data_IF_882269702832
#
_entry.id   IF_882269702832
#
_cell.length_a   1.000
_cell.length_b   1.000
_cell.length_c   1.000
_cell.angle_alpha   90.00
_cell.angle_beta   90.00
_cell.angle_gamma   90.00
#
_symmetry.space_group_name_H-M   'P 1'
#
loop_
_entity.id
_entity.type
_entity.pdbx_description
1 polymer ?
#
# COMPACT_ATOMS: atom_id res chain seq x y z
N UNK A 1 0.79 -22.90 2.97
CA UNK A 1 1.00 -23.14 3.86
C UNK A 1 2.42 -24.15 3.92
N UNK A 2 3.73 -23.70 3.92
CA UNK A 2 4.62 -24.40 3.77
C UNK A 2 5.15 -25.20 4.65
N UNK A 3 5.51 -26.09 4.15
CA UNK A 3 5.93 -27.50 4.80
C UNK A 3 6.63 -26.94 5.78
N UNK A 4 7.69 -26.17 6.39
CA UNK A 4 8.63 -25.44 6.81
C UNK A 4 7.57 -24.47 8.11
N UNK A 5 6.29 -24.65 7.91
CA UNK A 5 5.76 -24.25 9.17
C UNK A 5 5.19 -25.32 9.90
N UNK A 6 5.10 -26.55 9.49
CA UNK A 6 4.46 -27.43 10.03
C UNK A 6 5.31 -27.88 11.14
N UNK A 7 6.78 -27.96 11.24
CA UNK A 7 7.45 -27.95 12.42
C UNK A 7 7.83 -27.64 13.37
N UNK A 8 7.69 -25.54 13.42
CA UNK A 8 7.45 -25.23 14.77
C UNK A 8 6.00 -25.05 14.94
N UNK A 9 6.36 -25.77 16.83
CA UNK A 9 5.55 -25.09 17.64
C UNK A 9 5.35 -24.00 18.01
N UNK A 10 3.92 -23.81 17.56
CA UNK A 10 3.15 -22.43 18.00
C UNK A 10 3.45 -22.08 19.69
N UNK A 11 4.18 -20.92 20.04
CA UNK A 11 3.44 -21.05 21.40
C UNK A 11 2.42 -20.76 22.30
N UNK A 12 2.03 -20.73 23.20
CA UNK A 12 0.59 -20.50 23.87
C UNK A 12 -0.08 -19.50 23.49
N UNK A 13 -1.69 -19.82 22.56
CA UNK A 13 -2.76 -18.46 21.86
C UNK A 13 -2.99 -17.76 23.04
N UNK A 14 -2.49 -16.57 22.97
CA UNK A 14 -3.04 -15.19 23.27
C UNK A 14 -4.28 -14.92 23.32
N UNK A 15 -5.41 -14.76 23.95
CA UNK A 15 -6.48 -14.13 23.22
C UNK A 15 -6.72 -12.48 23.76
N UNK A 16 -7.04 -11.76 22.34
CA UNK A 16 -7.01 -10.44 22.72
C UNK A 16 -8.67 -10.09 22.39
N UNK A 17 -8.89 -8.71 23.35
CA UNK A 17 -9.98 -8.38 23.24
C UNK A 17 -9.47 -6.85 22.12
N UNK A 18 -9.51 -6.32 20.99
CA UNK A 18 -9.24 -5.61 20.24
C UNK A 18 -10.26 -4.60 19.93
N UNK A 19 -9.53 -3.26 20.08
CA UNK A 19 -10.23 -1.89 19.50
C UNK A 19 -10.17 -1.90 18.35
N UNK A 20 -11.42 -1.87 17.24
CA UNK A 20 -11.52 -1.31 16.10
C UNK A 20 -11.14 0.24 15.94
N UNK A 21 -11.08 0.78 16.71
CA UNK A 21 -10.34 2.48 16.57
C UNK A 21 -8.96 2.60 16.60
N UNK A 22 -8.56 2.50 15.51
CA UNK A 22 -6.99 2.92 15.73
C UNK A 22 -6.68 4.47 15.44
N UNK A 23 -7.73 4.68 16.01
CA UNK A 23 -7.39 6.94 15.49
C UNK A 23 -6.92 7.02 16.77
N UNK A 24 -5.26 7.00 16.34
CA UNK A 24 -4.20 7.60 17.20
C UNK A 24 -4.21 9.23 17.44
N UNK A 25 -5.91 10.07 17.30
CA UNK A 25 -5.64 10.86 17.55
C UNK A 25 -5.64 11.55 19.45
N UNK A 26 -5.04 11.88 19.73
CA UNK A 26 -4.78 12.18 21.16
C UNK A 26 -6.73 12.49 22.41
N UNK A 27 -7.21 13.33 21.62
CA UNK A 27 -8.38 13.67 22.37
C UNK A 27 -9.44 12.67 22.49
N UNK A 28 -9.15 11.76 21.91
CA UNK A 28 -9.94 10.48 21.42
C UNK A 28 -9.48 9.21 21.76
N UNK A 29 -8.28 9.00 21.68
CA UNK A 29 -7.67 7.86 21.86
C UNK A 29 -7.09 7.44 23.24
N UNK A 30 -7.18 8.47 24.67
CA UNK A 30 -6.35 8.73 25.54
C UNK A 30 -7.83 7.66 26.80
N UNK A 31 -8.76 8.14 26.19
CA UNK A 31 -9.96 7.50 27.88
C UNK A 31 -9.68 6.30 27.51
N UNK A 32 -10.02 5.22 26.33
CA UNK A 32 -9.64 4.35 25.74
C UNK A 32 -8.47 2.74 25.87
N UNK A 33 -7.16 3.56 26.56
CA UNK A 33 -6.47 2.88 27.09
C UNK A 33 -5.62 3.09 28.84
N UNK A 34 -6.13 4.21 29.39
CA UNK A 34 -5.83 4.05 30.38
C UNK A 34 -7.25 3.91 31.26
N UNK A 35 -8.23 4.06 31.14
CA UNK A 35 -9.26 3.00 31.46
C UNK A 35 -10.01 1.73 30.40
N UNK A 36 -9.81 0.57 30.79
CA UNK A 36 -10.22 -0.58 30.05
C UNK A 36 -11.61 -0.46 30.59
N UNK A 37 -12.81 -0.13 29.00
CA UNK A 37 -13.72 0.04 29.15
C UNK A 37 -14.32 -1.20 28.26
N UNK A 38 -15.12 -2.30 28.76
CA UNK A 38 -15.40 -3.54 27.58
C UNK A 38 -15.85 -2.89 26.35
N UNK A 39 -16.77 -1.89 26.01
CA UNK A 39 -17.63 -1.28 25.41
C UNK A 39 -17.07 -0.89 23.76
N UNK A 40 -15.52 -0.88 23.88
CA UNK A 40 -14.21 -0.35 23.29
C UNK A 40 -13.70 -1.19 22.61
N UNK A 41 -14.06 -2.41 23.50
CA UNK A 41 -12.83 -3.72 23.09
C UNK A 41 -13.61 -4.86 22.30
N UNK A 42 -14.45 -5.06 21.55
CA UNK A 42 -15.33 -5.75 21.11
C UNK A 42 -15.19 -6.86 20.10
N UNK A 43 -13.16 -7.06 19.27
CA UNK A 43 -12.90 -7.57 18.38
C UNK A 43 -12.18 -8.82 19.00
N UNK A 44 -12.63 -10.02 19.11
CA UNK A 44 -11.69 -10.97 20.01
C UNK A 44 -10.67 -11.89 18.83
N UNK A 45 -9.97 -11.41 18.33
CA UNK A 45 -8.68 -12.16 18.01
C UNK A 45 -7.59 -12.92 18.77
N UNK A 46 -7.40 -13.95 18.03
CA UNK A 46 -5.96 -14.70 18.67
C UNK A 46 -4.59 -13.88 18.28
N UNK A 47 -3.66 -14.35 18.80
CA UNK A 47 -2.52 -13.85 18.98
C UNK A 47 -1.44 -15.00 18.94
N UNK A 48 -1.24 -15.63 17.99
CA UNK A 48 0.83 -16.88 18.33
C UNK A 48 1.27 -16.27 17.81
N UNK A 49 2.33 -16.82 18.82
CA UNK A 49 4.12 -16.43 18.66
C UNK A 49 4.38 -17.77 17.31
N UNK A 50 5.45 -17.80 16.86
CA UNK A 50 5.54 -18.79 15.94
C UNK A 50 7.13 -18.17 15.81
N UNK A 51 8.16 -19.29 15.95
CA UNK A 51 9.62 -18.55 15.41
C UNK A 51 9.75 -17.31 15.78
N UNK A 52 9.41 -16.74 16.79
CA UNK A 52 10.04 -15.10 17.17
C UNK A 52 8.63 -14.42 16.39
N UNK A 53 7.95 -14.34 15.70
CA UNK A 53 7.58 -13.58 14.72
C UNK A 53 5.55 -14.17 15.62
N UNK A 54 4.97 -12.81 15.86
CA UNK A 54 3.39 -12.65 16.03
C UNK A 54 2.48 -12.47 15.11
N UNK A 55 1.95 -13.26 14.61
CA UNK A 55 0.73 -13.29 14.15
C UNK A 55 -0.30 -13.27 14.96
N UNK A 56 -1.24 -12.33 13.80
CA UNK A 56 -3.28 -12.23 14.64
C UNK A 56 -3.60 -12.97 13.57
N UNK A 57 -4.78 -13.78 14.31
CA UNK A 57 -5.43 -15.15 13.85
C UNK A 57 -6.74 -14.60 14.03
N UNK A 58 -8.15 -15.28 13.57
CA UNK A 58 -9.69 -14.87 12.87
C UNK A 58 -9.82 -13.74 12.69
N UNK A 59 -9.30 -12.51 11.79
CA UNK A 59 -9.87 -11.99 11.42
C UNK A 59 -10.09 -11.42 9.59
N UNK A 60 -8.70 -12.25 9.17
CA UNK A 60 -8.85 -12.29 7.42
C UNK A 60 -9.66 -13.55 7.27
N UNK A 61 -9.97 -13.25 5.48
CA UNK A 61 -10.38 -14.17 4.54
C UNK A 61 -9.54 -15.28 4.27
N UNK A 62 -10.10 -16.07 3.20
CA UNK A 62 -9.26 -17.20 2.48
C UNK A 62 -8.36 -16.45 1.47
N UNK A 63 -7.92 -15.33 1.30
CA UNK A 63 -7.02 -14.24 0.34
C UNK A 63 -6.38 -13.84 1.17
N UNK A 64 -6.48 -13.13 2.38
CA UNK A 64 -5.50 -12.90 3.20
C UNK A 64 -4.53 -13.61 3.40
N UNK A 65 -3.22 -12.85 3.56
CA UNK A 65 -2.12 -13.08 4.14
C UNK A 65 -2.45 -13.84 5.77
N UNK A 66 -1.62 -15.09 6.23
CA UNK A 66 -1.74 -14.99 7.31
C UNK A 66 -1.32 -14.26 8.18
N UNK A 67 -2.00 -13.97 9.19
CA UNK A 67 -1.25 -13.12 10.25
C UNK A 67 -1.28 -11.40 10.22
N UNK A 68 -1.51 -10.95 8.49
CA UNK A 68 -2.05 -9.98 8.15
C UNK A 68 -3.54 -9.97 8.91
N UNK A 69 -3.62 -7.96 9.29
CA UNK A 69 -4.66 -7.59 10.10
C UNK A 69 -4.79 -6.06 10.10
N UNK A 70 -6.11 -5.66 9.78
CA UNK A 70 -6.19 -4.03 10.10
C UNK A 70 -6.01 -3.23 11.48
N UNK A 71 -5.79 -4.22 12.47
CA UNK A 71 -5.36 -3.86 13.44
C UNK A 71 -4.02 -3.38 14.08
N UNK A 72 -3.10 -3.40 13.33
CA UNK A 72 -2.09 -2.92 13.73
C UNK A 72 -2.54 -1.27 14.68
N UNK A 73 -1.66 -1.40 15.03
CA UNK A 73 -1.10 -0.26 16.48
C UNK A 73 -2.69 0.01 17.26
N UNK A 74 -3.71 -0.95 16.92
CA UNK A 74 -5.02 -0.85 17.93
C UNK A 74 -4.55 -0.98 19.71
N UNK A 75 -5.51 -0.50 20.46
CA UNK A 75 -5.50 -1.35 21.56
C UNK A 75 -5.84 -2.05 22.00
N UNK A 76 -5.55 -3.01 23.12
CA UNK A 76 -6.14 -4.29 22.60
C UNK A 76 -6.12 -5.00 24.61
N UNK A 77 -7.09 -5.29 24.93
CA UNK A 77 -7.33 -6.03 26.00
C UNK A 77 -7.11 -7.60 26.37
N UNK A 78 -6.02 -8.24 26.77
CA UNK A 78 -5.71 -9.14 27.51
C UNK A 78 -6.50 -9.52 28.12
N UNK A 79 -7.04 -10.96 28.34
CA UNK A 79 -7.59 -11.61 29.80
C UNK A 79 -7.49 -11.67 31.04
N UNK A 80 -5.86 -10.77 31.05
CA UNK A 80 -5.78 -10.45 32.65
C UNK A 80 -5.63 -9.04 32.66
N UNK A 81 -6.69 -8.38 31.75
CA UNK A 81 -7.22 -7.17 32.14
C UNK A 81 -5.57 -6.11 31.87
N UNK A 82 -4.74 -6.27 31.01
CA UNK A 82 -4.28 -5.32 30.70
C UNK A 82 -4.15 -5.02 29.15
N UNK A 83 -4.17 -3.87 29.06
CA UNK A 83 -4.10 -2.85 27.71
C UNK A 83 -2.74 -2.86 27.15
N UNK A 84 -2.97 -3.34 26.12
CA UNK A 84 -1.42 -3.53 25.16
C UNK A 84 -1.63 -3.23 23.71
N UNK A 85 -0.56 -2.82 23.10
CA UNK A 85 -0.91 -2.24 21.43
C UNK A 85 -1.06 -3.73 20.77
N UNK A 86 -1.54 -3.89 19.60
CA UNK A 86 -1.31 -4.46 18.36
C UNK A 86 -0.34 -4.64 17.33
N UNK A 87 1.29 -5.45 17.81
CA UNK A 87 1.67 -4.88 16.77
C UNK A 87 2.53 -5.76 15.90
N UNK A 88 2.66 -5.18 14.60
CA UNK A 88 2.38 -6.48 13.36
C UNK A 88 3.90 -6.38 13.30
N UNK A 89 4.14 -7.88 12.45
CA UNK A 89 5.64 -8.01 12.07
C UNK A 89 5.18 -6.95 10.81
N UNK A 90 6.60 -6.50 10.37
CA UNK A 90 6.72 -5.21 9.75
C UNK A 90 6.44 -5.62 8.35
N UNK A 91 6.57 -6.98 7.77
CA UNK A 91 6.38 -7.58 6.48
C UNK A 91 4.70 -7.77 6.38
N UNK A 92 4.04 -7.79 7.59
CA UNK A 92 2.19 -7.93 8.08
C UNK A 92 1.62 -6.68 8.04
N UNK A 93 2.09 -5.57 7.95
CA UNK A 93 2.02 -4.26 8.20
C UNK A 93 1.62 -3.72 6.61
N UNK A 94 0.19 -3.08 6.61
CA UNK A 94 -0.96 -2.37 5.54
C UNK A 94 0.57 -1.13 4.64
N UNK A 95 1.10 -1.90 3.42
CA UNK A 95 1.75 -1.20 2.30
C UNK A 95 1.52 -1.29 1.48
N UNK A 96 1.60 -0.05 0.49
CA UNK A 96 1.36 -0.47 -0.90
C UNK A 96 2.78 0.05 -1.16
N UNK A 97 3.59 -0.39 -2.40
CA UNK A 97 4.58 -0.28 -2.41
C UNK A 97 4.47 0.32 -4.23
N UNK A 98 5.04 1.37 -4.83
CA UNK A 98 5.11 1.32 -6.47
C UNK A 98 6.14 2.02 -6.42
N UNK A 99 6.52 1.47 -7.62
CA UNK A 99 7.72 1.43 -8.53
C UNK A 99 7.27 1.71 -10.14
N UNK A 100 8.18 3.14 -10.27
CA UNK A 100 7.91 3.37 -12.20
C UNK A 100 9.51 3.56 -12.44
N UNK A 101 9.93 3.21 -13.50
CA UNK A 101 10.78 3.93 -14.74
C UNK A 101 10.43 4.21 -15.68
N UNK A 102 10.21 5.48 -15.78
CA UNK A 102 9.81 6.48 -17.08
C UNK A 102 11.51 6.75 -17.74
N UNK A 103 11.47 6.17 -18.88
CA UNK A 103 12.78 6.11 -19.99
C UNK A 103 12.27 7.08 -21.07
N UNK A 104 13.06 8.24 -21.07
CA UNK A 104 12.14 9.38 -22.05
C UNK A 104 13.42 9.13 -23.33
N UNK A 105 12.91 9.50 -24.62
CA UNK A 105 13.96 9.72 -25.56
C UNK A 105 13.49 11.25 -26.00
N UNK A 106 15.16 11.66 -26.71
CA UNK A 106 15.04 13.03 -27.20
C UNK A 106 13.54 13.95 -27.56
N UNK A 107 12.77 13.18 -28.28
CA UNK A 107 11.58 13.77 -29.16
C UNK A 107 10.13 13.72 -27.81
N UNK A 108 10.84 13.26 -26.43
CA UNK A 108 9.77 13.10 -25.82
C UNK A 108 8.44 12.19 -25.77
N UNK A 109 9.00 11.18 -25.89
CA UNK A 109 8.33 10.28 -26.62
C UNK A 109 9.00 9.13 -25.09
N UNK A 110 8.02 8.23 -24.01
CA UNK A 110 8.28 7.99 -23.15
C UNK A 110 8.58 6.10 -23.08
N UNK A 111 8.93 5.57 -22.71
CA UNK A 111 8.35 3.71 -21.97
C UNK A 111 8.44 3.93 -21.24
N UNK A 112 7.43 3.39 -19.88
CA UNK A 112 7.29 3.46 -18.63
C UNK A 112 6.80 2.19 -18.55
N UNK A 113 7.69 1.40 -16.95
CA UNK A 113 7.55 0.49 -16.11
C UNK A 113 6.87 0.35 -14.94
N UNK A 114 6.01 -0.14 -15.04
CA UNK A 114 5.28 -0.07 -13.37
C UNK A 114 4.98 -1.00 -12.60
N UNK A 115 5.68 -1.68 -12.00
CA UNK A 115 5.65 -2.43 -10.48
C UNK A 115 4.89 -2.03 -9.41
N UNK A 116 3.72 -2.49 -8.84
CA UNK A 116 2.77 -2.25 -7.90
C UNK A 116 2.74 -3.45 -6.57
N UNK A 117 3.13 -3.40 -5.12
CA UNK A 117 3.06 -4.73 -4.24
C UNK A 117 2.24 -4.37 -3.41
N UNK A 118 1.42 -5.19 -3.07
CA UNK A 118 0.73 -5.60 -2.11
C UNK A 118 0.44 -5.54 -0.45
N UNK A 119 0.57 -5.29 0.57
CA UNK A 119 1.47 -6.10 1.65
C UNK A 119 0.35 -5.78 2.60
N UNK A 120 -0.21 -7.05 3.88
CA UNK A 120 -0.70 -6.75 4.42
C UNK A 120 -2.29 -6.87 4.08
N UNK A 121 -3.18 -6.60 4.47
CA UNK A 121 -4.74 -6.45 4.31
C UNK A 121 -4.82 -6.21 2.88
N UNK A 122 -4.13 -5.42 2.17
CA UNK A 122 -4.44 -4.87 0.75
C UNK A 122 -4.21 -6.13 0.02
N UNK A 123 -3.23 -7.06 0.37
CA UNK A 123 -2.96 -8.38 -0.84
C UNK A 123 -3.97 -9.15 -0.56
N UNK A 124 -5.00 -9.41 0.46
CA UNK A 124 -6.27 -10.42 -0.04
C UNK A 124 -7.54 -9.01 -1.05
N UNK A 125 -7.70 -8.24 -1.00
CA UNK A 125 -8.77 -7.82 -1.63
C UNK A 125 -8.08 -8.05 -3.27
N UNK A 126 -6.73 -7.65 -3.42
CA UNK A 126 -5.68 -7.57 -4.52
C UNK A 126 -5.99 -9.06 -5.17
N UNK A 127 -5.54 -10.24 -4.08
CA UNK A 127 -5.86 -11.79 -4.56
C UNK A 127 -7.03 -12.26 -4.92
N UNK A 128 -7.85 -11.54 -4.45
CA UNK A 128 -9.50 -12.09 -4.80
C UNK A 128 -10.13 -11.20 -6.21
N UNK A 129 -9.55 -10.20 -6.16
CA UNK A 129 -9.83 -9.59 -7.34
C UNK A 129 -9.44 -10.11 -8.79
N UNK A 130 -8.13 -10.97 -8.53
CA UNK A 130 -7.34 -11.31 -9.90
C UNK A 130 -7.48 -12.79 -10.04
N UNK A 131 -7.95 -13.08 -9.09
CA UNK A 131 -8.15 -14.77 -8.67
C UNK A 131 -9.59 -15.16 -9.72
N UNK A 132 -10.81 -14.63 -9.27
CA UNK A 132 -11.86 -14.33 -9.61
C UNK A 132 -12.12 -13.55 -10.86
N UNK A 133 -11.13 -12.39 -11.12
CA UNK A 133 -11.67 -11.73 -12.77
C UNK A 133 -11.68 -12.52 -14.24
N UNK A 134 -12.48 -12.39 -14.97
CA UNK A 134 -12.60 -13.25 -16.01
C UNK A 134 -11.83 -12.72 -17.00
N UNK A 135 -11.46 -13.72 -17.83
CA UNK A 135 -10.50 -13.58 -18.91
C UNK A 135 -10.64 -11.85 -19.94
N UNK A 136 -11.60 -11.69 -19.76
CA UNK A 136 -12.10 -10.79 -21.11
C UNK A 136 -11.76 -9.28 -20.14
N UNK A 137 -12.47 -9.52 -18.72
CA UNK A 137 -11.90 -8.10 -17.69
C UNK A 137 -11.07 -7.93 -17.76
N UNK A 138 -9.61 -9.13 -17.33
CA UNK A 138 -8.62 -9.32 -17.37
C UNK A 138 -8.09 -8.19 -18.46
N UNK A 139 -7.89 -8.18 -19.17
CA UNK A 139 -7.93 -7.47 -20.65
C UNK A 139 -8.20 -5.85 -20.99
N UNK A 140 -9.48 -5.93 -20.52
CA UNK A 140 -10.03 -4.35 -20.09
C UNK A 140 -9.12 -3.61 -19.51
N UNK A 141 -9.17 -4.66 -18.17
CA UNK A 141 -8.34 -3.25 -17.24
C UNK A 141 -6.67 -3.42 -17.03
N UNK A 142 -6.08 -4.03 -17.71
CA UNK A 142 -5.06 -3.66 -18.57
C UNK A 142 -4.83 -2.40 -18.89
N UNK A 143 -5.70 -2.35 -20.27
CA UNK A 143 -6.37 -1.62 -21.12
C UNK A 143 -6.43 0.31 -19.91
N UNK A 144 -6.87 -0.15 -18.98
CA UNK A 144 -7.54 0.40 -18.51
C UNK A 144 -6.11 1.16 -16.79
N UNK A 145 -5.30 -0.24 -16.72
CA UNK A 145 -4.41 0.63 -16.42
C UNK A 145 -3.19 1.06 -17.09
N UNK A 146 -2.65 0.59 -18.45
CA UNK A 146 -1.56 1.68 -19.46
C UNK A 146 -2.44 3.13 -20.08
N UNK A 147 -3.86 3.33 -20.24
CA UNK A 147 -4.39 4.93 -20.44
C UNK A 147 -4.74 5.26 -19.48
N UNK A 148 -4.35 5.02 -17.78
CA UNK A 148 -3.86 6.19 -16.89
C UNK A 148 -2.39 6.55 -16.70
N UNK A 149 -1.90 5.98 -17.57
CA UNK A 149 -0.52 6.66 -17.98
C UNK A 149 -0.24 7.87 -18.45
N UNK A 150 -0.98 7.76 -19.79
CA UNK A 150 -1.36 9.12 -20.35
C UNK A 150 -2.28 8.80 -21.53
N UNK A 151 -2.89 9.87 -21.92
CA UNK A 151 -3.91 10.01 -23.41
C UNK A 151 -3.03 9.03 -24.42
N UNK A 152 -2.29 9.05 -24.85
CA UNK A 152 -1.47 8.01 -25.58
C UNK A 152 -0.93 7.03 -25.67
N UNK A 153 -0.87 6.42 -24.40
CA UNK A 153 0.01 5.41 -23.64
C UNK A 153 -0.81 3.57 -24.34
N UNK A 154 0.21 3.17 -25.05
CA UNK A 154 -0.02 2.09 -25.61
C UNK A 154 0.71 0.53 -24.67
N UNK A 155 -0.10 -0.50 -24.74
CA UNK A 155 0.40 -1.19 -23.98
C UNK A 155 2.25 -1.93 -24.56
N UNK A 156 2.73 -2.29 -24.15
CA UNK A 156 4.67 -2.27 -24.35
C UNK A 156 4.51 -3.59 -23.94
N UNK A 157 3.85 -4.40 -22.99
CA UNK A 157 4.00 -5.55 -22.51
C UNK A 157 2.86 -6.37 -22.04
N UNK A 158 2.52 -7.66 -21.83
CA UNK A 158 1.42 -7.58 -21.09
C UNK A 158 1.35 -7.44 -19.48
N UNK A 159 -0.08 -7.62 -18.80
CA UNK A 159 -0.19 -7.34 -17.75
C UNK A 159 0.25 -8.61 -16.51
N UNK A 160 1.57 -8.70 -16.53
CA UNK A 160 1.42 -9.58 -14.95
C UNK A 160 1.20 -9.62 -13.99
N UNK A 161 0.54 -10.31 -13.15
CA UNK A 161 0.19 -11.05 -12.04
C UNK A 161 0.41 -11.64 -11.43
N UNK A 162 1.04 -11.68 -10.34
CA UNK A 162 1.38 -12.83 -9.22
C UNK A 162 0.77 -12.26 -7.53
N UNK A 163 -0.19 -13.59 -7.64
CA UNK A 163 -0.97 -13.64 -6.49
C UNK A 163 -0.70 -14.55 -5.76
N UNK A 164 0.18 -15.59 -5.85
CA UNK A 164 0.33 -17.03 -4.94
C UNK A 164 1.60 -16.63 -3.97
N UNK A 165 2.74 -15.49 -4.46
CA UNK A 165 4.03 -15.38 -3.76
C UNK A 165 2.88 -13.77 -3.00
N UNK A 166 4.11 -13.56 -1.51
CA UNK A 166 3.50 -12.53 -0.74
C UNK A 166 4.86 -11.53 -0.72
N UNK A 167 4.79 -10.16 -0.74
CA UNK A 167 3.95 -9.72 -1.04
C UNK A 167 3.58 -10.45 -2.43
N UNK A 168 1.91 -9.75 -2.98
CA UNK A 168 1.31 -9.88 -4.08
C UNK A 168 1.98 -8.77 -5.48
N UNK A 169 1.81 -8.80 -6.31
CA UNK A 169 2.12 -7.63 -7.61
C UNK A 169 1.30 -7.92 -8.63
N UNK A 170 1.70 -7.22 -9.17
CA UNK A 170 1.06 -6.37 -10.46
C UNK A 170 2.11 -5.48 -11.13
N UNK A 171 2.81 -5.89 -12.55
CA UNK A 171 3.47 -5.36 -13.27
C UNK A 171 3.21 -5.65 -14.69
N UNK A 172 3.58 -4.27 -15.68
CA UNK A 172 3.38 -4.10 -16.75
C UNK A 172 4.03 -3.30 -17.41
N UNK A 173 4.28 -2.85 -18.59
CA UNK A 173 4.85 -1.67 -19.36
C UNK A 173 3.95 -0.96 -20.48
N UNK A 174 4.29 0.49 -20.76
CA UNK A 174 3.43 0.87 -21.92
C UNK A 174 4.67 1.96 -22.55
N UNK A 175 4.21 1.87 -24.03
CA UNK A 175 4.77 3.26 -24.38
C UNK A 175 3.94 4.54 -24.80
N UNK A 176 4.53 5.87 -24.40
CA UNK A 176 3.28 7.23 -24.62
C UNK A 176 4.14 7.71 -25.76
N UNK A 177 3.62 8.93 -26.74
CA UNK A 177 4.49 9.23 -27.46
C UNK A 177 3.62 10.87 -26.39
N UNK A 178 4.31 11.37 -26.59
CA UNK A 178 4.45 13.24 -26.34
C UNK A 178 3.91 13.49 -25.19
N UNK A 179 4.74 12.26 -23.99
CA UNK A 179 4.72 12.32 -22.52
C UNK A 179 5.41 13.22 -22.17
N UNK A 180 6.30 13.64 -22.52
CA UNK A 180 7.31 14.81 -21.82
C UNK A 180 7.33 16.17 -23.26
N UNK A 181 7.40 17.09 -22.83
CA UNK A 181 7.25 18.39 -24.13
C UNK A 181 8.69 18.87 -24.11
N UNK A 182 9.63 18.88 -25.26
CA UNK A 182 10.83 19.20 -25.80
C UNK A 182 10.46 20.35 -26.50
N UNK A 183 11.26 21.79 -26.01
CA UNK A 183 11.06 22.74 -26.30
C UNK A 183 12.29 23.34 -26.17
N UNK A 184 13.17 24.41 -26.97
CA UNK A 184 14.04 24.61 -26.74
C UNK A 184 15.50 24.39 -26.10
N UNK A 185 15.33 22.95 -25.96
CA UNK A 185 16.45 22.38 -25.12
C UNK A 185 16.03 21.89 -23.85
N UNK A 186 14.85 22.47 -23.38
CA UNK A 186 14.02 21.94 -22.22
C UNK A 186 13.22 20.76 -22.17
N UNK A 187 13.05 20.35 -21.32
CA UNK A 187 12.52 19.04 -21.17
C UNK A 187 11.44 19.08 -20.30
N UNK A 188 9.94 18.97 -20.36
CA UNK A 188 9.17 19.46 -19.38
C UNK A 188 8.25 17.90 -19.30
N UNK A 189 8.02 17.53 -18.74
CA UNK A 189 7.30 16.40 -17.83
C UNK A 189 6.28 16.54 -16.67
N UNK A 190 4.85 15.65 -16.97
CA UNK A 190 4.50 15.98 -15.60
C UNK A 190 4.08 14.50 -15.14
N UNK A 191 4.39 14.37 -13.60
CA UNK A 191 4.37 12.54 -13.15
C UNK A 191 3.19 12.59 -12.73
N UNK A 192 2.35 11.46 -13.39
CA UNK A 192 0.65 11.49 -12.87
C UNK A 192 0.35 11.08 -11.41
N UNK A 193 -0.19 11.83 -10.63
CA UNK A 193 -0.57 11.36 -9.92
C UNK A 193 0.04 11.57 -8.26
N UNK A 194 1.45 11.84 -8.09
CA UNK A 194 2.09 11.90 -7.29
C UNK A 194 1.93 12.56 -5.78
N UNK A 195 1.08 13.67 -5.54
CA UNK A 195 0.33 14.49 -4.80
C UNK A 195 -1.21 14.11 -4.46
N UNK A 196 -2.09 13.80 -5.80
CA UNK A 196 -3.35 13.43 -5.36
C UNK A 196 -3.62 12.07 -4.73
N UNK A 197 -2.52 11.06 -4.83
CA UNK A 197 -2.44 9.74 -4.10
C UNK A 197 -2.42 9.58 -2.66
N UNK A 198 -1.32 10.88 -2.57
CA UNK A 198 -1.08 10.78 -0.77
C UNK A 198 -1.62 11.74 0.07
N UNK A 199 -2.75 12.57 -0.51
CA UNK A 199 -3.73 13.77 0.11
C UNK A 199 -5.39 13.50 -0.85
N UNK A 200 -6.16 13.12 -0.53
CA UNK A 200 -7.03 12.72 -1.46
C UNK A 200 -7.73 14.13 -0.67
N UNK A 201 -7.72 15.32 -0.66
CA UNK A 201 -7.94 16.67 0.33
C UNK A 201 -9.56 17.08 -1.32
N UNK A 202 -10.45 16.87 -0.50
CA UNK A 202 -11.74 17.03 -1.28
C UNK A 202 -11.99 18.93 -1.30
N UNK A 203 -11.27 19.72 -0.74
CA UNK A 203 -11.66 21.02 -0.70
C UNK A 203 -10.11 21.82 -0.14
N UNK A 204 -10.05 23.10 -0.71
CA UNK A 204 -8.96 23.83 -0.60
C UNK A 204 -8.98 24.80 0.60
N UNK A 205 -10.42 24.70 1.43
CA UNK A 205 -10.17 25.29 2.84
C UNK A 205 -11.04 24.18 3.73
N UNK A 206 -10.69 24.64 4.74
CA UNK A 206 -11.53 23.08 5.96
C UNK A 206 -11.52 24.17 7.52
N UNK A 207 -12.75 23.59 7.77
CA UNK A 207 -12.93 24.36 9.08
C UNK A 207 -12.95 22.95 10.45
N UNK A 208 -13.06 22.20 9.66
CA UNK A 208 -12.90 20.72 10.63
C UNK A 208 -11.37 19.91 10.37
N UNK A 209 -10.71 19.75 11.71
CA UNK A 209 -9.55 18.44 11.36
C UNK A 209 -9.78 17.56 10.55
N UNK A 210 -9.20 17.19 9.81
CA UNK A 210 -9.19 16.31 9.05
C UNK A 210 -8.61 15.11 9.59
N UNK A 211 -9.26 14.10 9.80
CA UNK A 211 -9.09 12.66 10.40
C UNK A 211 -8.52 11.61 9.09
N UNK A 212 -7.77 11.49 9.06
CA UNK A 212 -7.45 9.95 8.46
C UNK A 212 -7.16 8.63 9.20
N UNK A 213 -8.23 7.84 9.31
CA UNK A 213 -8.18 6.85 10.20
C UNK A 213 -7.14 5.45 9.10
N UNK A 214 -6.10 6.12 8.86
CA UNK A 214 -5.20 5.21 7.89
C UNK A 214 -3.86 4.61 8.88
N UNK A 215 -3.60 3.60 9.11
CA UNK A 215 -2.88 2.56 9.40
C UNK A 215 -1.24 2.43 8.28
N UNK A 216 -2.22 2.84 6.76
CA UNK A 216 -1.22 2.55 5.72
C UNK A 216 0.07 2.75 5.41
N UNK A 217 1.02 2.84 4.75
CA UNK A 217 2.25 3.41 4.22
C UNK A 217 2.09 3.21 2.53
N UNK A 218 2.22 4.43 2.39
CA UNK A 218 2.30 4.11 0.62
C UNK A 218 3.87 4.80 0.24
N UNK A 219 4.81 3.62 -0.34
CA UNK A 219 5.86 4.23 -1.16
C UNK A 219 5.88 4.21 -2.37
N UNK A 220 5.92 5.48 -2.99
CA UNK A 220 6.19 5.70 -4.66
C UNK A 220 7.62 5.76 -4.99
N UNK A 221 8.65 4.68 -5.77
CA UNK A 221 9.54 5.09 -5.95
C UNK A 221 9.45 5.44 -7.65
N UNK A 222 9.61 6.80 -8.17
CA UNK A 222 9.69 7.10 -9.79
C UNK A 222 10.96 7.36 -9.83
N UNK A 223 11.82 6.58 -11.13
CA UNK A 223 12.79 6.48 -11.90
C UNK A 223 12.97 7.61 -12.88
N UNK A 224 13.55 8.18 -13.15
CA UNK A 224 13.35 9.05 -14.62
C UNK A 224 14.68 8.86 -15.46
N UNK A 225 14.90 8.21 -16.21
CA UNK A 225 15.83 8.03 -17.51
C UNK A 225 15.93 9.13 -18.24
N UNK A 226 16.52 10.33 -18.11
CA UNK A 226 16.53 11.32 -19.23
C UNK A 226 17.24 10.99 -20.40
N UNK A 227 17.27 11.26 -21.76
CA UNK A 227 17.67 10.88 -23.24
C UNK A 227 19.16 12.19 -23.10
N UNK A 228 19.95 11.22 -23.94
CA UNK A 228 21.60 11.73 -24.13
C UNK A 228 21.68 13.66 -24.20
N UNK A 229 22.40 14.27 -23.51
CA UNK A 229 22.61 15.22 -23.90
C UNK A 229 21.36 16.32 -22.88
N UNK A 230 20.15 15.43 -21.82
CA UNK A 230 19.78 16.50 -21.07
C UNK A 230 20.44 16.10 -19.45
N UNK A 231 21.72 16.92 -18.77
CA UNK A 231 22.16 16.41 -18.41
C UNK A 231 21.82 17.40 -17.07
N UNK A 232 21.05 18.32 -16.72
CA UNK A 232 20.87 19.30 -15.91
C UNK A 232 19.69 19.64 -15.31
N UNK A 233 19.22 19.45 -14.13
CA UNK A 233 17.82 20.03 -13.81
C UNK A 233 18.29 21.33 -13.02
N UNK A 234 17.36 21.85 -13.93
CA UNK A 234 16.89 23.56 -13.63
C UNK A 234 16.89 23.90 -12.44
N UNK A 235 15.35 23.16 -11.51
CA UNK A 235 14.86 23.72 -10.78
C UNK A 235 14.98 21.94 -10.09
N UNK A 236 15.37 22.14 -9.01
CA UNK A 236 15.38 20.43 -8.13
C UNK A 236 14.53 21.11 -7.07
N UNK A 237 13.73 20.32 -6.67
CA UNK A 237 12.50 19.85 -5.78
C UNK A 237 13.65 19.66 -4.08
N UNK A 238 13.57 20.82 -3.45
CA UNK A 238 13.99 20.40 -2.03
C UNK A 238 13.40 18.94 -1.26
N UNK A 239 14.21 18.32 -1.06
CA UNK A 239 13.58 17.19 0.13
C UNK A 239 12.59 18.04 1.08
N UNK A 240 11.44 17.57 1.08
CA UNK A 240 10.23 18.13 1.89
C UNK A 240 9.82 16.46 2.90
N UNK A 241 10.13 16.52 4.27
CA UNK A 241 9.18 16.07 5.28
C UNK A 241 8.04 16.71 5.61
N UNK A 242 7.13 16.19 5.63
CA UNK A 242 6.13 16.47 6.87
C UNK A 242 5.49 15.11 7.63
N UNK A 243 5.41 15.69 8.95
CA UNK A 243 4.66 15.04 10.07
C UNK A 243 3.64 15.51 10.36
N UNK A 244 2.53 14.90 10.10
CA UNK A 244 0.53 14.88 10.51
C UNK A 244 0.85 14.60 12.22
#
# INVERSE_FOLDING_TARGET
LSIARERASPGDPEFLLASQDTTRHAPYAAPSRDVPQLGYYHHLVVAVTCEGQRFILNEGDQYDELGASGLDGAPALTLKGRVQTVDLAPDLKNRRRDAWTIELDAQGCARITVTNWFYGTQAGPFRKRYREMLPEDFRRHHLECVGALAKSAEPASDLTVETAAYPGYLAFAATARDYATVEKGVLTLLIPEVAGALFPLRADTRDQPLFIGLNDTSELLCRIVLPEGFTRLPVAPAPMRWAL
#
